data_IF_626781651017
#
_entry.id   IF_626781651017
#
_cell.length_a   1.000
_cell.length_b   1.000
_cell.length_c   1.000
_cell.angle_alpha   90.00
_cell.angle_beta   90.00
_cell.angle_gamma   90.00
#
_symmetry.space_group_name_H-M   'P 1'
#
loop_
_entity.id
_entity.type
_entity.pdbx_description
1 polymer ?
#
# COMPACT_ATOMS: atom_id res chain seq x y z
N UNK A 1 -21.50 18.56 -5.60
CA UNK A 1 -20.39 19.09 -5.85
C UNK A 1 -20.01 20.14 -6.64
N UNK A 2 -19.06 20.52 -6.16
CA UNK A 2 -18.29 21.78 -6.76
C UNK A 2 -17.32 21.33 -7.87
N UNK A 3 -17.10 22.24 -8.57
CA UNK A 3 -15.81 21.43 -9.48
C UNK A 3 -14.71 21.51 -8.92
N UNK A 4 -14.45 21.94 -7.71
CA UNK A 4 -12.85 22.44 -6.88
C UNK A 4 -13.26 21.45 -5.89
N UNK A 5 -14.88 21.00 -5.18
CA UNK A 5 -15.09 19.83 -4.47
C UNK A 5 -13.92 17.83 -5.36
N UNK A 6 -14.64 18.16 -6.45
CA UNK A 6 -14.22 17.14 -7.16
C UNK A 6 -12.85 17.20 -7.82
N UNK A 7 -12.20 18.34 -8.05
CA UNK A 7 -10.71 18.47 -8.27
C UNK A 7 -9.96 17.75 -7.05
N UNK A 8 -10.47 18.25 -6.08
CA UNK A 8 -9.28 17.75 -4.71
C UNK A 8 -9.66 16.55 -4.42
N UNK A 9 -11.01 15.82 -4.52
CA UNK A 9 -10.79 14.25 -4.27
C UNK A 9 -10.15 13.63 -5.47
N UNK A 10 -10.30 14.12 -6.70
CA UNK A 10 -9.49 13.28 -7.96
C UNK A 10 -8.03 13.55 -7.87
N UNK A 11 -7.38 14.62 -6.92
CA UNK A 11 -6.10 14.58 -6.64
C UNK A 11 -5.44 13.47 -5.77
N UNK A 12 -6.61 13.71 -4.29
CA UNK A 12 -6.08 12.52 -3.23
C UNK A 12 -5.96 10.99 -4.16
N UNK A 13 -7.27 10.75 -4.45
CA UNK A 13 -7.43 9.32 -5.38
C UNK A 13 -6.21 8.94 -6.29
N UNK A 14 -6.26 9.73 -7.02
CA UNK A 14 -4.69 9.57 -7.73
C UNK A 14 -3.60 9.60 -7.21
N UNK A 15 -3.21 10.26 -6.38
CA UNK A 15 -2.14 9.94 -5.30
C UNK A 15 -2.33 8.38 -4.66
N UNK A 16 -3.26 8.63 -4.08
CA UNK A 16 -3.63 6.70 -3.32
C UNK A 16 -3.26 5.87 -4.40
N UNK A 17 -4.08 5.73 -5.26
CA UNK A 17 -4.10 4.92 -6.53
C UNK A 17 -2.46 4.73 -6.87
N UNK A 18 -1.23 5.68 -7.56
CA UNK A 18 -0.55 5.69 -7.89
C UNK A 18 0.25 5.26 -6.75
N UNK A 19 0.61 5.68 -5.09
CA UNK A 19 1.11 5.01 -4.49
C UNK A 19 1.18 3.37 -3.93
N UNK A 20 -0.28 2.86 -4.07
CA UNK A 20 -0.43 1.56 -3.69
C UNK A 20 -0.13 0.84 -4.86
N UNK A 21 -0.04 1.66 -7.03
CA UNK A 21 0.71 0.55 -7.78
C UNK A 21 2.19 0.97 -7.50
N UNK A 22 3.16 1.74 -6.79
CA UNK A 22 4.11 1.74 -6.78
C UNK A 22 4.53 0.95 -5.56
N UNK A 23 3.88 0.93 -4.29
CA UNK A 23 3.84 -0.53 -3.62
C UNK A 23 3.83 -1.45 -4.03
N UNK A 24 2.70 -2.20 -4.89
CA UNK A 24 2.81 -2.98 -5.06
C UNK A 24 4.20 -3.41 -6.09
N UNK A 25 4.00 -2.80 -7.21
CA UNK A 25 5.71 -2.76 -8.01
C UNK A 25 6.53 -3.17 -7.42
N UNK A 26 6.90 -2.61 -6.12
CA UNK A 26 8.28 -3.01 -5.11
C UNK A 26 8.11 -4.60 -5.23
N UNK A 27 7.34 -5.46 -5.47
CA UNK A 27 7.23 -6.73 -5.21
C UNK A 27 8.06 -7.46 -6.06
N UNK A 28 7.93 -6.93 -7.70
CA UNK A 28 8.74 -7.24 -8.66
C UNK A 28 10.37 -7.71 -8.45
N UNK A 29 10.92 -6.57 -8.77
CA UNK A 29 12.23 -6.35 -8.38
C UNK A 29 12.64 -6.86 -7.05
N UNK A 30 12.18 -7.68 -6.40
CA UNK A 30 12.18 -7.91 -4.95
C UNK A 30 13.83 -8.25 -4.64
N UNK A 31 14.94 -9.31 -5.41
CA UNK A 31 16.11 -9.18 -5.18
C UNK A 31 16.53 -8.45 -4.79
N UNK A 32 16.35 -7.34 -6.21
CA UNK A 32 17.24 -6.05 -6.14
C UNK A 32 16.87 -5.36 -5.23
N UNK A 33 15.90 -4.71 -5.16
CA UNK A 33 15.39 -4.16 -3.93
C UNK A 33 15.83 -4.41 -2.45
N UNK A 34 16.37 -5.90 -1.78
CA UNK A 34 16.59 -6.22 -0.73
C UNK A 34 18.08 -5.97 -1.04
N UNK A 35 18.41 -6.68 -2.14
CA UNK A 35 19.55 -6.16 -1.86
C UNK A 35 20.29 -4.69 -1.77
N UNK A 36 19.92 -3.79 -2.48
CA UNK A 36 19.94 -2.34 -2.68
C UNK A 36 19.58 -1.74 -1.47
N UNK A 37 18.75 -2.20 -0.46
CA UNK A 37 18.57 -2.07 1.03
C UNK A 37 19.71 -2.38 1.99
N UNK A 38 19.92 -3.78 1.40
CA UNK A 38 20.97 -4.45 2.59
C UNK A 38 22.77 -3.14 2.30
N UNK A 39 22.57 -2.61 1.62
CA UNK A 39 24.17 -1.82 0.95
C UNK A 39 23.42 -0.27 1.53
N UNK A 40 22.60 -0.27 1.34
CA UNK A 40 21.80 1.44 2.10
C UNK A 40 22.24 0.86 3.55
N UNK A 41 21.71 -0.07 4.61
CA UNK A 41 21.65 -0.24 5.80
C UNK A 41 22.71 -1.01 6.41
N UNK A 42 24.06 -1.13 5.34
CA UNK A 42 25.10 -1.75 5.81
C UNK A 42 26.15 -1.31 7.25
N UNK A 43 26.31 0.22 6.75
CA UNK A 43 26.75 1.18 7.18
C UNK A 43 26.48 1.43 8.60
N UNK A 44 25.28 1.18 8.96
CA UNK A 44 24.65 1.86 9.95
C UNK A 44 24.68 0.57 10.84
N UNK A 45 25.08 -0.26 11.00
CA UNK A 45 24.88 -1.48 11.58
C UNK A 45 23.64 -1.89 12.33
N UNK A 46 24.10 -2.86 12.96
CA UNK A 46 22.52 -3.25 13.88
C UNK A 46 21.86 -4.41 13.30
N UNK A 47 19.98 -4.21 14.02
CA UNK A 47 19.15 -4.85 13.82
C UNK A 47 18.86 -4.75 12.42
N UNK A 48 18.84 -3.39 11.65
CA UNK A 48 18.19 -2.87 10.80
C UNK A 48 19.09 -3.85 9.15
N UNK A 49 20.57 -3.84 9.77
CA UNK A 49 21.21 -4.47 8.73
C UNK A 49 21.71 -5.44 9.01
N UNK A 50 21.53 -6.44 9.59
CA UNK A 50 21.61 -7.91 9.74
C UNK A 50 20.15 -8.22 9.50
N UNK A 51 19.41 -7.51 9.45
CA UNK A 51 18.27 -8.43 8.93
C UNK A 51 17.86 -7.98 7.26
N UNK A 52 18.45 -6.84 7.18
CA UNK A 52 18.36 -6.60 5.71
C UNK A 52 19.27 -7.49 5.18
N UNK A 53 20.55 -7.86 4.87
CA UNK A 53 21.11 -8.29 4.64
C UNK A 53 21.17 -9.93 4.62
N UNK A 54 20.45 -10.68 5.65
CA UNK A 54 19.84 -12.17 5.50
C UNK A 54 19.24 -12.20 5.06
N UNK A 55 18.19 -10.99 4.50
CA UNK A 55 16.92 -11.25 3.47
C UNK A 55 17.31 -11.02 2.31
N UNK A 56 18.71 -10.31 1.65
CA UNK A 56 19.06 -9.76 0.79
C UNK A 56 19.36 -11.63 0.58
N UNK A 57 20.13 -11.88 1.26
CA UNK A 57 20.62 -13.22 0.87
C UNK A 57 20.06 -14.47 0.70
N UNK A 58 18.82 -14.25 1.41
CA UNK A 58 17.96 -15.75 1.43
C UNK A 58 17.22 -15.36 -0.12
N UNK A 59 16.60 -14.15 -0.39
CA UNK A 59 16.09 -13.98 -1.84
C UNK A 59 16.50 -14.21 -3.06
N UNK A 60 18.40 -13.74 -2.86
CA UNK A 60 19.13 -14.27 -4.05
C UNK A 60 19.31 -15.61 -4.01
N UNK A 61 19.33 -16.48 -2.91
CA UNK A 61 19.50 -18.15 -2.55
C UNK A 61 18.09 -18.78 -3.60
N UNK A 62 16.92 -18.10 -3.30
CA UNK A 62 15.73 -18.61 -3.69
C UNK A 62 15.37 -18.09 -5.31
N UNK A 63 16.23 -16.81 -5.23
CA UNK A 63 16.31 -16.74 -6.83
C UNK A 63 16.89 -17.59 -7.80
N UNK A 64 18.43 -17.97 -7.54
CA UNK A 64 19.17 -18.57 -8.61
C UNK A 64 18.66 -20.41 -8.21
N UNK A 65 18.12 -20.40 -6.81
CA UNK A 65 17.70 -22.15 -6.95
C UNK A 65 15.81 -22.67 -7.24
N UNK A 66 15.52 -21.33 -7.02
CA UNK A 66 13.80 -21.67 -7.06
C UNK A 66 13.23 -20.65 -7.86
N UNK A 67 13.06 -20.05 -8.98
CA UNK A 67 13.02 -18.65 -9.37
C UNK A 67 11.28 -18.37 -9.60
N UNK A 68 10.68 -19.49 -9.90
CA UNK A 68 9.40 -19.75 -9.96
C UNK A 68 8.32 -19.15 -8.68
N UNK A 69 9.12 -19.56 -7.61
CA UNK A 69 8.26 -18.78 -6.51
C UNK A 69 8.31 -17.44 -6.08
N UNK A 70 9.19 -16.98 -6.93
CA UNK A 70 8.59 -15.00 -7.07
C UNK A 70 7.78 -14.70 -7.79
N UNK A 71 6.77 -15.64 -8.82
CA UNK A 71 5.45 -15.39 -9.24
C UNK A 71 4.81 -15.32 -8.39
N UNK A 72 4.75 -16.16 -7.33
CA UNK A 72 3.96 -15.47 -5.88
C UNK A 72 4.22 -14.03 -6.13
N UNK A 73 5.13 -13.64 -5.91
CA UNK A 73 5.38 -11.53 -5.49
C UNK A 73 4.58 -10.82 -7.01
N UNK A 74 4.97 -11.36 -8.05
CA UNK A 74 4.01 -11.22 -9.15
C UNK A 74 2.94 -10.73 -9.54
N UNK A 75 2.38 -11.83 -8.34
CA UNK A 75 0.95 -11.81 -8.76
C UNK A 75 0.37 -10.90 -7.19
N UNK A 76 0.94 -10.96 -6.18
CA UNK A 76 1.00 -9.81 -5.25
C UNK A 76 0.79 -8.54 -5.38
N UNK A 77 1.89 -8.08 -6.77
CA UNK A 77 2.21 -6.43 -7.43
C UNK A 77 0.79 -6.14 -8.00
N UNK A 78 0.66 -7.45 -8.83
CA UNK A 78 -0.81 -7.94 -9.99
C UNK A 78 -1.92 -7.03 -8.73
N UNK A 79 -2.64 -7.93 -7.61
CA UNK A 79 -3.65 -7.69 -6.89
C UNK A 79 -3.33 -5.85 -6.56
N UNK A 80 -2.20 -5.62 -6.20
CA UNK A 80 -2.43 -3.90 -6.11
C UNK A 80 -2.65 -2.85 -6.82
N UNK A 81 -2.33 -3.55 -8.39
CA UNK A 81 -2.94 -2.87 -9.37
C UNK A 81 -4.02 -3.08 -9.98
N UNK A 82 -4.73 -3.83 -9.67
CA UNK A 82 -6.47 -4.23 -9.38
C UNK A 82 -7.24 -3.70 -8.46
N UNK A 83 -6.47 -3.60 -7.24
CA UNK A 83 -7.07 -2.44 -6.15
C UNK A 83 -7.13 -1.06 -6.23
N UNK A 84 -6.15 -0.74 -7.10
CA UNK A 84 -6.12 0.63 -7.64
C UNK A 84 -6.88 0.69 -9.03
N UNK A 85 -7.43 0.09 -9.50
CA UNK A 85 -8.40 0.16 -10.55
C UNK A 85 -9.83 -0.14 -10.28
N UNK A 86 -9.84 -0.22 -9.09
CA UNK A 86 -11.48 -0.34 -8.28
C UNK A 86 -11.46 1.55 -8.05
N UNK A 87 -10.88 1.76 -7.62
CA UNK A 87 -10.96 3.50 -7.47
C UNK A 87 -11.45 4.41 -8.79
N UNK A 88 -11.24 3.88 -9.59
CA UNK A 88 -11.58 4.47 -11.00
C UNK A 88 -13.07 4.57 -11.10
N UNK A 89 -14.13 3.80 -10.38
CA UNK A 89 -15.21 4.22 -10.15
C UNK A 89 -15.41 5.31 -8.95
N UNK A 90 -14.69 5.40 -7.94
CA UNK A 90 -14.91 7.25 -7.37
C UNK A 90 -14.01 8.02 -7.51
N UNK A 91 -12.96 8.06 -8.97
CA UNK A 91 -12.45 8.47 -9.31
C UNK A 91 -13.37 9.58 -10.73
N UNK A 92 -14.38 8.97 -11.14
CA UNK A 92 -15.32 9.40 -11.83
C UNK A 92 -16.76 9.54 -11.37
N UNK A 93 -16.89 8.75 -10.27
CA UNK A 93 -18.27 9.39 -9.54
C UNK A 93 -18.30 8.97 -8.06
N UNK A 94 -17.53 10.11 -7.04
CA UNK A 94 -17.41 9.55 -5.66
C UNK A 94 -18.29 9.43 -4.64
N UNK A 95 -19.55 10.48 -5.36
CA UNK A 95 -20.81 10.09 -4.70
C UNK A 95 -21.63 8.73 -4.75
N UNK A 96 -21.64 8.31 -6.09
CA UNK A 96 -22.46 6.73 -6.25
C UNK A 96 -21.28 5.57 -6.11
N UNK A 97 -19.90 5.89 -5.84
CA UNK A 97 -18.90 5.14 -5.52
C UNK A 97 -18.51 5.38 -4.36
N UNK A 98 -18.79 5.95 -3.34
CA UNK A 98 -18.58 5.88 -1.70
C UNK A 98 -18.02 4.68 -1.04
N UNK A 99 -18.99 3.89 -1.56
CA UNK A 99 -18.34 2.38 -0.85
C UNK A 99 -17.07 2.05 -1.09
N UNK A 100 -16.49 2.22 -2.07
CA UNK A 100 -15.30 1.84 -2.71
C UNK A 100 -14.23 2.33 -1.64
N UNK A 101 -14.41 3.70 -1.23
CA UNK A 101 -13.59 4.77 -0.03
C UNK A 101 -13.67 4.08 1.24
N UNK A 102 -14.40 4.08 1.54
CA UNK A 102 -14.91 3.20 2.77
C UNK A 102 -14.62 1.84 2.72
N UNK A 103 -13.84 0.91 1.69
CA UNK A 103 -13.58 -0.36 1.52
C UNK A 103 -12.30 0.21 1.64
N UNK A 104 -11.42 0.97 0.69
CA UNK A 104 -10.16 0.88 0.77
C UNK A 104 -9.80 1.67 2.53
N UNK A 105 -10.61 2.35 3.21
CA UNK A 105 -10.02 2.65 4.59
C UNK A 105 -10.44 1.30 5.48
N UNK A 106 -11.27 0.48 5.01
CA UNK A 106 -11.18 -1.14 6.21
C UNK A 106 -9.82 -1.79 5.53
N UNK A 107 -9.20 -1.92 3.88
CA UNK A 107 -8.23 -2.41 3.71
C UNK A 107 -7.27 -1.54 4.29
N UNK A 108 -7.22 -0.65 4.20
CA UNK A 108 -5.96 0.15 5.30
C UNK A 108 -5.84 -0.30 6.61
N UNK A 109 -7.04 0.20 7.54
CA UNK A 109 -6.91 -0.45 8.85
C UNK A 109 -6.41 -1.87 9.12
N UNK A 110 -6.80 -2.80 7.92
CA UNK A 110 -6.85 -4.59 8.32
C UNK A 110 -5.53 -5.00 7.92
N UNK A 111 -4.72 -3.90 7.28
CA UNK A 111 -3.06 -4.22 7.15
C UNK A 111 -2.52 -3.96 8.51
N UNK A 112 -2.90 -3.52 9.48
CA UNK A 112 -2.20 -3.55 11.02
C UNK A 112 -2.09 -4.44 11.96
N UNK A 113 -3.40 -5.31 11.87
CA UNK A 113 -3.87 -6.63 12.18
C UNK A 113 -3.07 -7.57 11.55
N UNK A 114 -3.07 -7.54 10.09
CA UNK A 114 -2.19 -8.89 9.28
C UNK A 114 -0.70 -8.53 9.38
N UNK A 115 -0.65 -7.35 9.81
CA UNK A 115 1.53 -7.39 9.80
C UNK A 115 1.68 -7.69 10.94
N UNK A 116 0.81 -7.24 12.01
CA UNK A 116 1.36 -7.92 13.47
C UNK A 116 0.71 -9.07 14.05
N UNK A 117 0.17 -9.68 13.55
CA UNK A 117 -0.18 -10.83 13.64
C UNK A 117 0.20 -12.13 12.58
N UNK A 118 0.64 -11.96 11.95
CA UNK A 118 0.97 -13.01 10.62
C UNK A 118 2.49 -12.91 10.73
N UNK A 119 2.83 -12.00 10.39
CA UNK A 119 4.50 -11.43 10.28
C UNK A 119 5.21 -12.05 11.58
N UNK A 120 4.98 -11.96 13.22
CA UNK A 120 5.85 -12.98 13.90
C UNK A 120 5.41 -14.52 13.66
N UNK A 121 4.87 -14.73 13.13
CA UNK A 121 5.13 -16.47 12.90
C UNK A 121 5.45 -16.69 11.79
N UNK A 122 6.08 -15.55 11.31
CA UNK A 122 7.19 -15.99 10.30
C UNK A 122 8.80 -15.28 10.59
N UNK A 123 9.27 -14.29 11.48
CA UNK A 123 10.24 -14.55 12.11
C UNK A 123 10.05 -12.95 11.66
N UNK A 124 9.19 -12.23 11.44
CA UNK A 124 9.94 -10.87 10.76
C UNK A 124 9.64 -10.03 12.37
N UNK A 125 10.93 -8.95 12.32
CA UNK A 125 11.53 -8.71 13.36
C UNK A 125 10.25 -7.09 13.83
N UNK A 126 10.11 -7.19 14.75
CA UNK A 126 8.86 -5.66 15.03
C UNK A 126 9.50 -4.56 14.38
N UNK A 127 10.74 -3.82 14.11
CA UNK A 127 10.12 -2.73 13.65
C UNK A 127 9.98 -3.10 11.58
N UNK A 128 10.43 -4.26 11.18
CA UNK A 128 10.21 -4.43 9.79
C UNK A 128 8.43 -4.07 9.81
N UNK A 129 7.92 -5.16 10.85
CA UNK A 129 6.10 -5.03 11.07
C UNK A 129 5.80 -3.75 10.64
N UNK A 130 6.52 -2.56 11.42
CA UNK A 130 5.97 -1.28 11.62
C UNK A 130 6.35 -0.89 10.04
N UNK A 131 7.16 -1.25 9.39
CA UNK A 131 7.30 -0.45 8.00
C UNK A 131 6.54 -1.85 7.21
N UNK A 132 6.02 -2.29 7.01
CA UNK A 132 5.11 -3.32 6.39
C UNK A 132 3.72 -2.24 6.40
N UNK A 133 3.55 -2.57 8.24
CA UNK A 133 2.13 -1.89 8.30
C UNK A 133 2.14 -0.39 7.84
N UNK A 134 3.25 0.58 7.33
CA UNK A 134 3.36 1.75 7.16
C UNK A 134 2.08 2.31 6.04
N UNK A 135 1.70 1.67 5.24
CA UNK A 135 0.90 1.93 3.97
C UNK A 135 -0.53 1.70 4.34
N UNK A 136 -0.52 1.19 5.00
CA UNK A 136 -2.34 1.15 5.95
C UNK A 136 -2.30 2.42 6.87
N UNK A 137 -1.00 3.09 7.48
CA UNK A 137 -1.28 4.01 8.21
C UNK A 137 -1.51 5.35 7.25
N UNK A 138 -0.76 5.59 6.38
CA UNK A 138 -0.38 6.46 5.40
C UNK A 138 -1.29 6.37 4.32
N UNK A 139 -2.14 5.36 3.95
CA UNK A 139 -3.39 5.58 2.99
C UNK A 139 -4.81 5.84 3.67
N UNK A 140 -4.77 5.53 4.74
CA UNK A 140 -5.92 5.97 5.82
C UNK A 140 -5.94 7.55 5.14
N UNK A 141 -5.41 8.19 5.65
CA UNK A 141 -5.21 10.15 4.71
C UNK A 141 -5.73 10.45 3.79
N UNK A 142 -5.42 9.93 2.90
CA UNK A 142 -5.82 10.39 1.66
C UNK A 142 -6.99 9.78 1.42
N UNK A 143 -8.07 8.81 1.82
CA UNK A 143 -8.86 8.45 1.67
C UNK A 143 -9.92 8.71 2.64
N UNK A 144 -9.47 9.04 3.97
CA UNK A 144 -10.18 9.93 4.75
C UNK A 144 -10.81 11.24 4.81
N UNK A 145 -9.55 11.95 4.19
CA UNK A 145 -9.79 13.41 3.42
C UNK A 145 -10.86 13.28 2.02
N UNK A 146 -10.97 12.16 1.21
CA UNK A 146 -11.74 12.44 0.43
C UNK A 146 -13.16 11.43 0.80
N UNK A 147 -13.28 10.69 1.97
CA UNK A 147 -14.89 10.33 2.65
C UNK A 147 -15.20 11.75 3.33
N UNK A 148 -14.25 12.38 3.79
CA UNK A 148 -15.11 13.83 4.74
C UNK A 148 -15.73 14.59 3.65
N UNK A 149 -15.19 15.09 2.56
CA UNK A 149 -15.59 15.88 1.51
C UNK A 149 -17.10 15.24 0.58
N UNK A 150 -16.64 13.99 0.33
CA UNK A 150 -18.32 13.35 -0.17
C UNK A 150 -19.57 13.47 0.91
N UNK A 151 -19.10 13.56 2.52
CA UNK A 151 -19.97 13.39 2.92
C UNK A 151 -20.42 15.16 3.51
N UNK A 152 -19.43 16.13 3.33
CA UNK A 152 -20.10 17.41 3.22
C UNK A 152 -20.71 17.32 2.34
N UNK A 153 -20.71 17.28 1.16
CA UNK A 153 -21.92 17.66 0.04
C UNK A 153 -23.12 16.84 0.15
N UNK A 154 -22.99 15.67 0.85
CA UNK A 154 -24.61 14.84 1.18
C UNK A 154 -25.56 15.69 2.24
N UNK A 155 -24.81 16.48 2.64
CA UNK A 155 -25.33 17.33 4.05
C UNK A 155 -25.68 18.61 3.44
N UNK A 156 -25.38 19.26 2.07
CA UNK A 156 -26.09 20.11 1.80
C UNK A 156 -27.17 20.07 1.28
N UNK A 157 -28.48 20.81 1.64
CA UNK A 157 -29.39 21.11 1.39
C UNK A 157 -29.87 21.10 -0.52
N UNK A 158 -31.31 19.98 -0.74
CA UNK A 158 -30.97 20.29 -2.40
C UNK A 158 -31.00 21.30 -3.02
N UNK A 159 -30.39 21.75 -3.60
CA UNK A 159 -30.29 22.94 -4.41
C UNK A 159 -31.11 23.41 -5.20
N UNK A 160 -31.94 24.03 -5.41
CA UNK A 160 -33.60 24.63 -5.81
C UNK A 160 -32.84 24.43 -7.44
#
# INVERSE_FOLDING_TARGET
MTPADLRYIRCWLLFFMAALIFSGLTAVPLEWGTRWLAELTHARGGPWADWTARTAEALALVGASYPMLFYGTDWLAFAHVLIALAFIGPYRDPVRNKWVVEWGLWCCLLVLPFAFLWAPVRGIPFFWRCVDASFGVIGVLPLWLVLRRIDADHRKPSRP
#
